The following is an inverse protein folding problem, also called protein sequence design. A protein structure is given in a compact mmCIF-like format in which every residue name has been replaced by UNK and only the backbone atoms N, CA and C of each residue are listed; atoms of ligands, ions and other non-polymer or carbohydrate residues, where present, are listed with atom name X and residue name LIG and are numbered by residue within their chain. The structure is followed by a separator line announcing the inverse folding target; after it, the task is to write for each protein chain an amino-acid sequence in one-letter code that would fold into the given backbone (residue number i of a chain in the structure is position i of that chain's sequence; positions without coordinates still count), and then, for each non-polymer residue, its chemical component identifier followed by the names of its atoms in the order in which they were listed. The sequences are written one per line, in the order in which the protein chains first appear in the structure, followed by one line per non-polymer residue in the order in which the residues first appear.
data_IF_080569207569
#
_entry.id   IF_080569207569
#
_cell.length_a   1.000
_cell.length_b   1.000
_cell.length_c   1.000
_cell.angle_alpha   90.00
_cell.angle_beta   90.00
_cell.angle_gamma   90.00
#
_symmetry.space_group_name_H-M   'P 1'
#
loop_
_entity.id
_entity.type
_entity.pdbx_description
1 polymer ?
#
# COMPACT_ATOMS: atom_id res chain seq x y z
N UNK A 1 -18.20 -12.88 -20.94
CA UNK A 1 -18.45 -13.04 -19.78
C UNK A 1 -16.91 -14.18 -19.45
N UNK A 2 -16.33 -14.02 -18.32
CA UNK A 2 -15.40 -14.34 -17.81
C UNK A 2 -15.95 -16.00 -17.60
N UNK A 3 -15.35 -16.69 -18.25
CA UNK A 3 -15.46 -18.51 -17.39
C UNK A 3 -14.61 -18.84 -16.67
N UNK A 4 -13.20 -18.55 -17.17
CA UNK A 4 -12.81 -18.76 -15.90
C UNK A 4 -12.56 -17.69 -15.09
N UNK A 5 -12.32 -18.44 -13.24
CA UNK A 5 -12.11 -17.50 -12.09
C UNK A 5 -10.80 -16.66 -11.98
N UNK A 6 -10.12 -17.76 -12.27
CA UNK A 6 -8.33 -17.34 -12.09
C UNK A 6 -8.42 -15.55 -13.16
N UNK A 7 -8.79 -15.83 -14.68
CA UNK A 7 -8.61 -14.47 -14.97
C UNK A 7 -9.76 -13.38 -14.44
N UNK A 8 -10.95 -13.82 -14.19
CA UNK A 8 -11.22 -12.64 -13.60
C UNK A 8 -10.56 -12.08 -12.17
N UNK A 9 -9.83 -12.98 -11.33
CA UNK A 9 -9.18 -12.69 -10.25
C UNK A 9 -8.06 -11.48 -10.46
N UNK A 10 -6.71 -12.13 -11.59
CA UNK A 10 -6.14 -11.05 -12.14
C UNK A 10 -6.54 -9.90 -12.79
N UNK A 11 -7.64 -9.76 -13.31
CA UNK A 11 -8.62 -8.41 -14.39
C UNK A 11 -8.60 -7.73 -12.87
N UNK A 12 -9.38 -8.22 -11.88
CA UNK A 12 -9.85 -7.35 -10.93
C UNK A 12 -8.35 -6.72 -9.73
N UNK A 13 -7.37 -7.71 -9.47
CA UNK A 13 -5.80 -6.67 -9.34
C UNK A 13 -5.37 -5.99 -10.23
N UNK A 14 -5.56 -5.66 -11.56
CA UNK A 14 -4.92 -5.26 -12.38
C UNK A 14 -5.79 -3.38 -12.08
N UNK A 15 -7.35 -3.91 -12.07
CA UNK A 15 -8.06 -2.65 -11.90
C UNK A 15 -7.65 -2.21 -10.50
N UNK A 16 -7.69 -2.84 -9.35
CA UNK A 16 -7.57 -2.31 -7.85
C UNK A 16 -6.03 -1.31 -8.76
N UNK A 17 -4.68 -2.01 -9.20
CA UNK A 17 -3.81 -1.32 -9.36
C UNK A 17 -3.38 -0.15 -9.99
N UNK A 18 -4.25 0.09 -11.50
CA UNK A 18 -4.20 1.38 -11.60
C UNK A 18 -5.09 2.22 -11.43
N UNK A 19 -6.08 2.07 -10.46
CA UNK A 19 -6.86 3.22 -9.89
C UNK A 19 -6.09 3.37 -8.13
N UNK A 20 -5.18 2.87 -7.93
CA UNK A 20 -4.84 3.77 -6.90
C UNK A 20 -3.62 4.58 -7.25
N UNK A 21 -2.80 4.46 -8.98
CA UNK A 21 -1.97 5.29 -8.43
C UNK A 21 -0.42 4.95 -7.96
N UNK A 22 -0.34 4.08 -7.29
CA UNK A 22 0.98 3.99 -6.46
C UNK A 22 0.69 2.37 -6.06
N UNK A 23 2.21 2.10 -5.48
CA UNK A 23 2.19 0.89 -4.86
C UNK A 23 0.96 0.30 -3.82
N UNK A 24 0.43 -0.78 -4.43
CA UNK A 24 -0.34 -0.99 -3.40
C UNK A 24 0.01 -2.58 -2.10
N UNK A 25 -0.72 -2.43 -1.03
CA UNK A 25 0.22 -4.11 -0.09
C UNK A 25 -0.47 -4.93 -0.66
N UNK A 26 0.10 -6.26 -0.41
CA UNK A 26 -0.37 -7.36 -0.42
C UNK A 26 -1.51 -7.37 0.44
N UNK A 27 -1.45 -6.72 1.59
CA UNK A 27 -2.43 -7.21 2.63
C UNK A 27 -3.53 -6.41 2.44
N UNK A 28 -3.80 -5.28 1.53
CA UNK A 28 -4.92 -4.39 1.17
C UNK A 28 -5.08 -5.44 0.25
N UNK A 29 -4.54 -5.59 -0.70
CA UNK A 29 -5.17 -6.59 -1.85
C UNK A 29 -5.75 -8.35 -1.07
N UNK A 30 -5.68 -8.56 -0.57
CA UNK A 30 -5.92 -9.73 0.48
C UNK A 30 -7.31 -9.67 0.91
N UNK A 31 -7.21 -8.30 1.93
CA UNK A 31 -8.39 -7.92 2.83
C UNK A 31 -9.65 -7.99 2.02
N UNK A 32 -9.50 -7.43 0.95
CA UNK A 32 -10.38 -7.06 -0.75
C UNK A 32 -10.95 -8.25 -0.49
N UNK A 33 -10.15 -8.90 -1.19
CA UNK A 33 -10.71 -10.64 -2.32
C UNK A 33 -11.50 -11.19 -0.64
N UNK A 34 -10.75 -11.49 0.55
CA UNK A 34 -10.94 -12.31 1.14
C UNK A 34 -12.42 -11.79 2.16
N UNK A 35 -12.34 -10.99 2.62
CA UNK A 35 -13.38 -10.05 3.10
C UNK A 35 -14.66 -9.75 2.33
N UNK A 36 -14.71 -9.94 1.06
CA UNK A 36 -15.94 -9.68 -0.36
C UNK A 36 -15.92 -10.84 -0.70
N UNK A 37 -15.33 -11.86 0.00
CA UNK A 37 -15.78 -13.37 -0.42
C UNK A 37 -15.36 -13.72 -2.26
N UNK A 38 -14.54 -12.98 -2.48
CA UNK A 38 -14.32 -13.31 -4.12
C UNK A 38 -13.52 -14.64 -4.18
N UNK A 39 -12.34 -14.96 -3.38
CA UNK A 39 -11.60 -16.18 -3.66
C UNK A 39 -11.08 -16.01 -2.07
N UNK A 40 -10.42 -17.21 -2.14
CA UNK A 40 -9.35 -17.56 -1.12
C UNK A 40 -7.75 -17.76 -1.25
N UNK A 41 -7.24 -17.46 0.12
CA UNK A 41 -5.66 -16.70 0.06
C UNK A 41 -5.13 -17.82 -1.09
N UNK A 42 -5.07 -19.40 -1.47
CA UNK A 42 -3.99 -19.64 -2.13
C UNK A 42 -4.61 -19.03 -3.39
N UNK A 43 -6.12 -19.10 -4.03
CA UNK A 43 -6.40 -18.73 -5.71
C UNK A 43 -6.08 -17.27 -5.66
N UNK A 44 -5.37 -16.28 -4.99
CA UNK A 44 -5.27 -15.33 -4.91
C UNK A 44 -3.64 -14.93 -5.26
N UNK A 45 -2.92 -15.74 -4.35
CA UNK A 45 -1.58 -15.67 -4.38
C UNK A 45 -0.94 -16.51 -5.80
N UNK A 46 -1.99 -17.35 -6.51
CA UNK A 46 -2.03 -17.74 -7.80
C UNK A 46 -1.78 -16.76 -8.48
N UNK A 47 -3.21 -16.33 -8.80
CA UNK A 47 -3.04 -15.02 -9.35
C UNK A 47 -2.24 -13.73 -9.68
N UNK A 48 -1.79 -13.58 -8.19
CA UNK A 48 -0.43 -12.70 -8.09
C UNK A 48 0.58 -12.66 -8.67
N UNK A 49 1.07 -14.43 -8.40
CA UNK A 49 2.29 -15.49 -8.40
C UNK A 49 2.63 -14.81 -10.84
N UNK A 50 1.33 -15.67 -11.26
CA UNK A 50 0.98 -15.15 -12.76
C UNK A 50 0.58 -13.68 -13.51
N UNK A 51 0.45 -13.05 -12.65
CA UNK A 51 0.99 -11.71 -13.20
C UNK A 51 1.78 -11.30 -13.20
N UNK A 52 2.63 -11.59 -11.84
CA UNK A 52 4.22 -11.11 -11.99
C UNK A 52 5.05 -12.16 -13.38
N UNK A 53 4.78 -13.50 -13.56
CA UNK A 53 5.16 -14.06 -14.34
C UNK A 53 5.37 -13.75 -16.16
N UNK A 54 3.50 -12.95 -15.68
CA UNK A 54 3.41 -12.31 -17.30
C UNK A 54 4.51 -10.96 -17.12
N UNK A 55 4.91 -10.74 -16.21
CA UNK A 55 4.56 -9.05 -16.68
C UNK A 55 3.77 -7.91 -16.30
N UNK A 56 2.70 -8.02 -16.08
CA UNK A 56 2.01 -7.43 -15.93
C UNK A 56 1.82 -6.54 -14.51
N UNK A 57 2.67 -6.78 -13.36
CA UNK A 57 2.66 -6.35 -12.20
C UNK A 57 3.90 -6.76 -11.82
N UNK A 58 4.48 -5.43 -11.29
CA UNK A 58 5.67 -6.04 -10.40
C UNK A 58 5.74 -6.17 -8.85
N UNK A 59 6.82 -7.06 -8.36
CA UNK A 59 6.51 -6.77 -6.78
C UNK A 59 7.81 -5.81 -5.93
N UNK A 60 7.12 -5.34 -4.99
CA UNK A 60 8.30 -4.49 -4.56
C UNK A 60 8.58 -5.02 -3.12
N UNK A 61 9.65 -5.18 -2.18
CA UNK A 61 9.56 -5.65 -0.69
C UNK A 61 10.41 -4.30 -0.39
N UNK A 62 9.52 -3.71 0.63
CA UNK A 62 10.32 -2.77 1.49
C UNK A 62 9.99 -3.16 3.08
N UNK A 63 10.65 -3.65 3.59
CA UNK A 63 10.84 -3.77 5.30
C UNK A 63 9.51 -4.25 5.72
N UNK A 64 9.47 -6.28 4.85
CA UNK A 64 8.94 -6.94 5.83
C UNK A 64 7.35 -6.67 4.95
N UNK A 65 6.64 -6.11 4.25
CA UNK A 65 5.87 -5.25 3.18
C UNK A 65 6.32 -5.26 1.76
N UNK A 66 5.56 -6.35 1.48
CA UNK A 66 5.43 -6.26 -0.07
C UNK A 66 3.90 -6.09 -0.56
N UNK A 67 4.54 -5.12 -1.90
CA UNK A 67 3.82 -4.33 -2.47
C UNK A 67 3.76 -4.76 -3.95
N UNK A 68 2.64 -3.94 -4.58
CA UNK A 68 2.65 -4.46 -6.29
C UNK A 68 2.16 -3.19 -6.95
N UNK A 69 2.77 -2.89 -8.06
CA UNK A 69 2.30 -1.52 -9.15
C UNK A 69 1.90 -2.65 -10.41
N UNK A 70 0.80 -2.03 -10.95
CA UNK A 70 1.00 -1.89 -12.32
C UNK A 70 2.13 -1.84 -13.51
N UNK A 71 2.54 -2.76 -14.44
CA UNK A 71 3.52 -2.43 -15.64
C UNK A 71 2.76 -1.89 -16.67
N UNK A 72 3.12 -0.84 -17.42
CA UNK A 72 2.55 -0.61 -18.93
C UNK A 72 1.93 -1.72 -19.55
N UNK A 73 2.53 -3.03 -19.41
CA UNK A 73 2.40 -4.24 -19.62
C UNK A 73 0.85 -4.90 -19.91
N UNK A 74 0.71 -4.62 -18.17
CA UNK A 74 -0.58 -4.92 -16.91
C UNK A 74 -1.89 -3.77 -17.53
N UNK A 75 -0.66 -2.33 -18.21
CA UNK A 75 -1.94 -1.52 -18.20
C UNK A 75 -2.58 -1.68 -19.77
N UNK A 76 -2.05 -2.47 -20.48
CA UNK A 76 -2.48 -2.69 -22.17
C UNK A 76 -3.34 -3.80 -22.21
N UNK A 77 -2.60 -4.63 -20.98
CA UNK A 77 -3.50 -6.10 -20.96
C UNK A 77 -5.01 -5.48 -20.10
N UNK A 78 -4.83 -4.76 -19.62
CA UNK A 78 -6.17 -4.47 -18.70
C UNK A 78 -7.36 -3.89 -19.94
N UNK A 79 -6.63 -3.10 -21.09
CA UNK A 79 -7.29 -2.33 -22.36
C UNK A 79 -7.98 -3.26 -22.98
N UNK A 80 -7.41 -4.28 -23.41
CA UNK A 80 -8.10 -5.54 -23.88
C UNK A 80 -9.07 -6.25 -23.55
N UNK A 81 -8.80 -6.43 -21.89
CA UNK A 81 -9.36 -7.98 -21.51
C UNK A 81 -10.65 -6.89 -20.31
N UNK A 82 -10.31 -5.78 -19.68
CA UNK A 82 -11.08 -5.32 -18.75
C UNK A 82 -12.62 -5.10 -18.99
N UNK A 83 -12.52 -4.69 -20.22
CA UNK A 83 -15.00 -5.15 -21.02
C UNK A 83 -15.27 -6.25 -20.37
N UNK A 84 -14.20 -7.23 -19.67
CA UNK A 84 -15.44 -8.57 -19.86
C UNK A 84 -15.89 -8.20 -18.39
N UNK A 85 -14.56 -7.60 -17.22
CA UNK A 85 -15.51 -7.39 -15.67
C UNK A 85 -16.67 -6.64 -15.72
N UNK A 86 -17.54 -7.14 -15.08
CA UNK A 86 -19.01 -6.58 -14.83
C UNK A 86 -18.61 -5.34 -13.99
N UNK A 87 -19.50 -4.43 -14.40
CA UNK A 87 -19.78 -3.14 -13.60
C UNK A 87 -20.15 -3.09 -12.23
N UNK A 88 -20.65 -4.10 -11.71
CA UNK A 88 -20.71 -4.64 -9.99
C UNK A 88 -19.42 -5.15 -9.36
N UNK A 89 -18.65 -5.49 -10.23
CA UNK A 89 -17.17 -5.93 -9.28
C UNK A 89 -16.35 -4.59 -9.43
N UNK A 90 -16.59 -3.80 -10.39
CA UNK A 90 -16.05 -2.55 -10.94
C UNK A 90 -16.02 -1.71 -9.64
N UNK A 91 -17.27 -0.99 -9.33
CA UNK A 91 -18.46 -0.68 -7.76
C UNK A 91 -17.64 -0.77 -7.21
N UNK A 92 -17.85 -2.45 -6.60
CA UNK A 92 -17.31 -2.78 -5.68
C UNK A 92 -15.77 -2.60 -4.95
N UNK A 93 -14.81 -2.69 -6.28
CA UNK A 93 -13.67 -2.25 -6.36
C UNK A 93 -13.50 -1.02 -5.91
N UNK A 94 -14.12 0.23 -6.29
CA UNK A 94 -14.05 1.31 -6.64
C UNK A 94 -14.82 1.70 -4.93
N UNK A 95 -15.32 0.94 -3.88
CA UNK A 95 -16.09 1.67 -3.37
C UNK A 95 -15.11 1.10 -2.02
N UNK A 96 -14.65 0.05 -2.18
CA UNK A 96 -13.55 -0.61 -1.17
C UNK A 96 -12.45 0.49 -1.35
N UNK A 97 -11.66 0.88 -2.01
CA UNK A 97 -10.64 1.81 -2.42
C UNK A 97 -11.23 3.08 -2.11
N UNK A 98 -12.30 4.11 -2.11
CA UNK A 98 -13.18 5.13 -1.68
C UNK A 98 -13.23 4.85 -0.36
N UNK A 99 -13.48 4.05 0.96
CA UNK A 99 -13.67 3.41 1.99
C UNK A 99 -12.14 3.34 2.85
N UNK A 100 -11.18 2.53 1.77
CA UNK A 100 -10.00 2.95 2.62
C UNK A 100 -8.52 3.71 2.49
N UNK A 101 -9.38 4.95 1.42
CA UNK A 101 -8.54 6.18 0.80
C UNK A 101 -7.15 6.41 1.91
N UNK A 102 -7.66 6.71 2.98
CA UNK A 102 -6.46 7.27 4.63
C UNK A 102 -5.40 5.98 4.28
N UNK A 103 -6.55 4.80 4.59
CA UNK A 103 -5.16 4.00 5.44
C UNK A 103 -4.62 3.25 4.03
N UNK A 104 -5.30 2.97 2.87
CA UNK A 104 -4.33 2.86 2.22
C UNK A 104 -3.08 3.80 1.52
N UNK A 105 -3.24 5.13 1.80
CA UNK A 105 -2.82 6.11 1.13
C UNK A 105 -1.21 6.23 2.44
N UNK A 106 -1.38 6.20 3.60
CA UNK A 106 -1.35 5.81 4.87
C UNK A 106 0.28 5.23 5.13
N UNK A 107 -0.61 3.47 4.58
CA UNK A 107 0.13 2.34 4.63
C UNK A 107 1.32 2.32 3.45
N UNK A 108 1.21 3.08 2.51
CA UNK A 108 2.22 3.08 1.38
C UNK A 108 3.12 4.34 1.59
N UNK A 109 2.48 5.46 2.27
CA UNK A 109 3.41 6.49 2.09
C UNK A 109 4.26 6.36 3.50
N UNK A 110 3.94 5.88 4.51
CA UNK A 110 4.54 5.77 6.22
C UNK A 110 5.69 4.91 5.96
N UNK A 111 7.07 5.44 6.35
CA UNK A 111 8.16 5.43 6.17
C UNK A 111 9.64 5.56 7.59
N UNK A 112 9.77 4.77 7.61
CA UNK A 112 10.64 5.17 9.32
C UNK A 112 12.37 4.74 8.47
N UNK A 113 13.37 5.32 8.91
CA UNK A 113 15.07 4.94 8.83
C UNK A 113 15.27 5.18 10.07
N UNK A 114 17.00 4.83 10.60
CA UNK A 114 17.74 5.26 10.84
C UNK A 114 18.89 5.39 10.76
N UNK A 115 19.96 5.91 11.26
CA UNK A 115 21.70 5.43 10.77
C UNK A 115 21.97 6.16 12.56
N UNK A 116 23.48 5.68 12.58
CA UNK A 116 23.94 6.67 13.59
C UNK A 116 25.09 7.86 13.33
N UNK A 117 24.28 8.67 14.02
CA UNK A 117 24.95 10.11 13.86
C UNK A 117 26.83 9.95 14.51
N UNK A 118 27.72 11.14 13.84
CA UNK A 118 29.06 11.24 14.14
C UNK A 118 29.12 12.14 15.41
N UNK A 119 27.83 12.27 16.12
CA UNK A 119 28.13 12.17 17.85
C UNK A 119 27.79 10.70 18.53
N UNK A 120 27.49 9.59 18.03
CA UNK A 120 27.43 8.28 19.17
C UNK A 120 25.51 8.17 19.02
N UNK A 121 24.72 9.17 19.01
CA UNK A 121 23.32 8.95 18.88
C UNK A 121 23.03 8.16 17.49
N UNK A 122 21.64 8.17 17.77
CA UNK A 122 21.00 7.51 16.40
C UNK A 122 19.73 8.44 16.11
N UNK A 123 19.77 8.68 14.74
CA UNK A 123 18.94 9.64 14.25
C UNK A 123 17.76 8.99 13.30
N UNK A 124 16.14 9.08 14.18
CA UNK A 124 15.07 8.61 13.61
C UNK A 124 14.41 9.38 12.39
N UNK A 125 14.66 9.25 11.65
CA UNK A 125 13.65 9.93 10.30
C UNK A 125 12.18 8.83 10.13
N UNK A 126 11.08 9.70 10.38
CA UNK A 126 9.75 8.92 10.51
C UNK A 126 9.01 10.42 9.60
N UNK A 127 8.56 9.79 8.27
CA UNK A 127 7.90 10.19 7.29
C UNK A 127 6.51 9.65 6.97
N UNK A 128 5.58 10.86 6.50
CA UNK A 128 4.82 10.02 5.59
C UNK A 128 4.40 11.11 4.76
N UNK A 129 4.01 10.20 3.19
CA UNK A 129 4.42 10.79 1.90
C UNK A 129 3.05 10.51 1.17
N UNK A 130 2.61 11.40 0.47
CA UNK A 130 1.31 11.16 0.01
C UNK A 130 1.80 11.55 -1.94
N UNK A 131 2.43 10.42 -2.37
CA UNK A 131 2.97 10.61 -3.80
C UNK A 131 3.84 11.12 -3.68
N UNK A 132 4.09 12.48 -4.22
CA UNK A 132 5.39 13.07 -4.29
C UNK A 132 5.26 14.32 -3.19
N UNK A 133 4.17 15.09 -2.28
CA UNK A 133 3.86 15.27 -1.71
C UNK A 133 4.42 15.00 -0.16
N UNK A 134 5.70 15.36 1.21
CA UNK A 134 5.34 14.77 2.12
C UNK A 134 4.54 15.54 2.91
N UNK A 135 3.55 14.99 4.09
CA UNK A 135 2.99 15.00 4.32
C UNK A 135 3.57 15.54 6.05
N UNK A 136 4.50 15.27 6.50
CA UNK A 136 5.55 15.22 7.52
C UNK A 136 6.45 14.30 7.92
N UNK A 137 7.67 14.88 8.37
CA UNK A 137 8.78 14.45 8.38
C UNK A 137 9.10 14.74 9.87
N UNK A 138 10.02 14.01 10.17
CA UNK A 138 10.39 13.50 11.84
C UNK A 138 11.45 13.49 11.65
N UNK A 139 12.62 14.26 12.64
CA UNK A 139 13.93 13.77 12.83
C UNK A 139 14.01 13.79 14.35
N UNK A 140 14.68 12.94 14.95
CA UNK A 140 14.10 12.23 16.21
C UNK A 140 15.96 11.56 16.84
N UNK A 141 17.06 12.23 17.91
CA UNK A 141 17.57 11.92 18.21
C UNK A 141 17.12 11.09 19.36
N UNK A 142 17.86 10.05 19.54
CA UNK A 142 17.89 8.63 20.51
C UNK A 142 19.48 8.39 20.92
N UNK A 143 19.36 8.05 22.45
CA UNK A 143 20.67 7.56 22.87
C UNK A 143 21.47 5.87 22.17
N UNK A 144 20.28 5.27 22.04
CA UNK A 144 20.74 3.92 21.36
C UNK A 144 20.03 3.23 20.53
N UNK A 145 20.68 1.99 19.58
CA UNK A 145 20.10 1.49 18.92
C UNK A 145 18.84 0.72 18.66
N UNK A 146 18.65 0.01 19.96
CA UNK A 146 17.04 -0.40 20.02
C UNK A 146 16.19 0.53 20.06
N UNK A 147 16.37 1.79 20.76
CA UNK A 147 15.21 2.52 21.03
C UNK A 147 15.26 2.91 19.37
N UNK A 148 15.66 3.26 18.40
CA UNK A 148 15.84 3.44 17.08
C UNK A 148 14.99 2.46 16.56
N UNK A 149 15.24 1.65 16.57
CA UNK A 149 14.61 0.40 15.85
C UNK A 149 12.88 -0.04 16.41
N UNK A 150 13.14 0.43 17.56
CA UNK A 150 11.54 0.43 18.34
C UNK A 150 10.52 1.20 17.93
N UNK A 151 11.45 2.59 17.72
CA UNK A 151 10.73 3.72 16.91
C UNK A 151 10.27 3.46 15.61
N UNK A 152 10.75 2.56 14.92
CA UNK A 152 10.87 2.50 13.42
C UNK A 152 9.64 1.38 13.32
N UNK A 153 9.64 0.45 14.23
CA UNK A 153 8.59 -0.80 13.89
C UNK A 153 7.16 0.40 14.75
N UNK A 154 7.52 1.17 15.20
CA UNK A 154 5.90 1.48 16.13
C UNK A 154 5.52 2.64 14.64
N UNK A 155 6.05 3.49 14.07
CA UNK A 155 6.02 4.54 13.63
C UNK A 155 4.93 4.20 12.52
N UNK A 156 4.57 3.07 12.40
CA UNK A 156 3.63 2.49 10.76
C UNK A 156 2.39 2.57 11.99
N UNK A 157 2.11 1.96 12.54
CA UNK A 157 0.82 2.29 13.73
C UNK A 157 0.75 3.45 14.05
N UNK A 158 1.48 4.59 15.22
CA UNK A 158 1.15 5.91 15.45
C UNK A 158 1.28 6.41 14.60
N UNK A 159 1.86 6.53 13.07
CA UNK A 159 2.04 7.54 12.22
C UNK A 159 0.71 8.53 12.18
N UNK A 160 -0.34 7.93 12.01
CA UNK A 160 -1.88 9.05 12.31
C UNK A 160 -1.74 9.71 13.10
N UNK A 161 -1.88 9.16 14.41
CA UNK A 161 -2.20 9.89 15.45
C UNK A 161 -1.00 11.01 15.84
N UNK A 162 0.14 10.22 15.48
CA UNK A 162 1.19 11.94 15.37
C UNK A 162 1.05 12.93 14.39
N UNK A 163 0.41 12.48 13.28
CA UNK A 163 0.42 13.38 12.26
C UNK A 163 -1.51 14.26 12.90
N UNK A 164 -1.85 13.69 13.27
CA UNK A 164 -3.32 14.45 13.88
C UNK A 164 -3.08 15.41 14.71
N UNK A 165 -2.20 14.89 15.68
CA UNK A 165 -2.41 15.68 17.00
C UNK A 165 -1.42 17.09 16.38
N UNK A 166 -0.04 16.37 15.89
CA UNK A 166 0.45 17.95 15.53
C UNK A 166 -0.14 18.78 14.43
N UNK A 167 -0.74 18.41 13.78
CA UNK A 167 -1.89 19.57 12.91
C UNK A 167 -2.61 20.18 14.00
N UNK A 168 -3.49 19.11 14.67
CA UNK A 168 -4.46 20.11 16.22
C UNK A 168 -3.64 20.70 16.96
N UNK A 169 -2.29 20.80 17.12
CA UNK A 169 -2.15 21.08 18.11
C UNK A 169 -1.52 22.76 17.46
N UNK A 170 -0.61 22.83 15.75
CA UNK A 170 -0.11 23.68 15.32
C UNK A 170 -1.60 24.87 14.68
N UNK A 171 -2.62 24.21 14.27
CA UNK A 171 -3.45 24.76 13.93
C UNK A 171 -4.27 25.52 15.21
N UNK A 172 -4.29 25.18 16.23
CA UNK A 172 -5.14 25.88 17.47
C UNK A 172 -6.74 25.14 17.80
N UNK A 173 -6.53 23.61 17.31
CA UNK A 173 -7.91 22.87 17.53
C UNK A 173 -7.50 22.09 18.89
N UNK A 174 -8.49 22.39 20.15
CA UNK A 174 -8.32 21.40 20.74
C UNK A 174 -9.29 20.40 21.14
#
# INVERSE_FOLDING_TARGET
MISDPMTLYKLMVLYMLRRVNFPLTEERITHFFLDREYTNYFSLKQALSELIESNFIRCHSVRNSTRYTITPEGEEAWGFFGKKVSSGILADIDGYLKENRFRIRSEVGVTADYYKSTNQDYIVNCEINEGRLKLISLSLSVPDEAQAELMCTRWRDASQDVYSYVLKKLMGSD
#
